data_IF_693215163139
#
_entry.id   IF_693215163139
#
_cell.length_a   1.000
_cell.length_b   1.000
_cell.length_c   1.000
_cell.angle_alpha   90.00
_cell.angle_beta   90.00
_cell.angle_gamma   90.00
#
_symmetry.space_group_name_H-M   'P 1'
#
loop_
_entity.id
_entity.type
_entity.pdbx_description
1 polymer ?
#
# COMPACT_ATOMS: atom_id res chain seq x y z
N UNK A 1 -15.72 -4.53 30.43
CA UNK A 1 -14.03 -5.07 29.78
C UNK A 1 -14.32 -3.98 28.58
N UNK A 2 -13.49 -3.53 28.03
CA UNK A 2 -13.69 -2.92 26.69
C UNK A 2 -12.22 -2.94 25.86
N UNK A 3 -12.43 -3.81 24.73
CA UNK A 3 -11.15 -4.46 23.84
C UNK A 3 -10.35 -2.76 23.38
N UNK A 4 -9.91 -2.32 23.95
CA UNK A 4 -8.83 -1.32 23.08
C UNK A 4 -8.32 -2.11 22.55
N UNK A 5 -8.30 -1.82 20.59
CA UNK A 5 -7.33 -2.22 20.15
C UNK A 5 -6.37 -1.20 19.96
N UNK A 6 -4.79 -1.08 20.30
CA UNK A 6 -3.74 -0.60 19.93
C UNK A 6 -3.11 -0.69 18.50
N UNK A 7 -4.03 0.28 17.91
CA UNK A 7 -3.53 1.40 16.92
C UNK A 7 -2.24 2.19 16.87
N UNK A 8 -0.90 1.26 16.62
CA UNK A 8 0.04 1.37 16.60
C UNK A 8 1.02 2.04 15.30
N UNK A 9 0.82 3.53 15.20
CA UNK A 9 1.01 3.68 13.40
C UNK A 9 2.43 4.05 13.38
N UNK A 10 3.68 2.94 12.59
CA UNK A 10 4.44 3.33 12.12
C UNK A 10 4.76 2.81 11.20
N UNK A 11 3.65 2.96 10.03
CA UNK A 11 3.46 2.49 8.33
C UNK A 11 3.72 3.50 7.24
N UNK A 12 4.40 4.57 7.81
CA UNK A 12 4.57 6.02 6.94
C UNK A 12 5.52 5.68 5.99
N UNK A 13 6.75 5.02 7.05
CA UNK A 13 8.11 4.94 5.76
C UNK A 13 8.43 3.76 4.99
N UNK A 14 8.17 3.15 5.41
CA UNK A 14 8.03 1.67 4.11
C UNK A 14 7.64 2.24 2.93
N UNK A 15 6.71 2.88 2.58
CA UNK A 15 6.31 3.11 0.53
C UNK A 15 7.20 3.89 0.64
N UNK A 16 7.69 5.20 1.18
CA UNK A 16 8.44 5.77 0.49
C UNK A 16 9.32 5.50 0.59
N UNK A 17 9.97 4.42 0.93
CA UNK A 17 11.55 4.07 0.75
C UNK A 17 11.70 3.04 -0.78
N UNK A 18 10.43 2.39 -1.12
CA UNK A 18 10.49 1.78 -2.54
C UNK A 18 10.67 2.99 -3.59
N UNK A 19 9.91 3.70 -3.78
CA UNK A 19 9.36 4.38 -4.62
C UNK A 19 10.80 5.29 -4.75
N UNK A 20 12.03 5.60 -3.91
CA UNK A 20 13.17 6.14 -4.14
C UNK A 20 13.96 5.62 -4.70
N UNK A 21 14.14 4.35 -4.95
CA UNK A 21 15.05 3.18 -5.59
C UNK A 21 14.44 3.23 -7.13
N UNK A 22 13.20 3.30 -7.13
CA UNK A 22 12.61 3.57 -8.47
C UNK A 22 13.48 4.43 -9.28
N UNK A 23 13.70 5.74 -8.63
CA UNK A 23 13.94 7.01 -9.49
C UNK A 23 15.69 6.72 -9.69
N UNK A 24 16.46 6.13 -9.39
CA UNK A 24 18.24 5.67 -9.93
C UNK A 24 17.92 4.94 -11.54
N UNK A 25 17.08 4.11 -11.61
CA UNK A 25 17.41 3.67 -13.24
C UNK A 25 16.88 4.34 -14.37
N UNK A 26 17.35 5.54 -14.36
CA UNK A 26 17.35 5.99 -15.46
C UNK A 26 18.30 6.42 -17.07
N UNK A 27 18.12 5.02 -17.87
CA UNK A 27 18.93 5.08 -18.81
C UNK A 27 17.80 4.65 -20.04
N UNK A 28 17.40 5.90 -20.92
CA UNK A 28 15.99 5.46 -21.83
C UNK A 28 16.71 4.62 -22.90
N UNK A 29 16.13 3.76 -23.31
CA UNK A 29 16.14 3.29 -24.75
C UNK A 29 14.72 3.05 -25.50
N UNK A 30 14.32 4.17 -25.80
CA UNK A 30 13.32 4.07 -27.42
C UNK A 30 13.88 2.95 -28.06
N UNK A 31 13.37 1.89 -28.84
CA UNK A 31 13.45 1.14 -29.70
C UNK A 31 12.30 1.18 -30.44
N UNK A 32 11.84 1.64 -31.53
CA UNK A 32 11.03 1.74 -32.46
C UNK A 32 10.59 0.16 -32.76
N UNK A 33 9.48 -0.61 -32.08
CA UNK A 33 9.40 -1.92 -33.08
C UNK A 33 9.08 -1.76 -34.64
N UNK A 34 10.09 -2.07 -35.49
CA UNK A 34 9.55 -2.50 -37.48
C UNK A 34 8.90 -3.58 -37.18
N UNK A 35 7.56 -3.32 -37.89
CA UNK A 35 6.35 -4.93 -37.90
C UNK A 35 7.04 -5.36 -38.95
N UNK A 36 7.79 -6.90 -39.22
CA UNK A 36 8.13 -7.80 -40.06
C UNK A 36 6.71 -8.65 -39.43
N UNK A 37 6.06 -8.67 -40.14
CA UNK A 37 4.68 -10.16 -40.69
C UNK A 37 5.42 -11.46 -41.30
N UNK A 38 5.44 -12.33 -40.18
CA UNK A 38 5.76 -13.91 -40.45
C UNK A 38 4.56 -14.79 -39.15
N UNK A 39 3.75 -14.94 -40.00
CA UNK A 39 2.68 -16.41 -39.50
C UNK A 39 3.37 -17.27 -39.86
N UNK A 40 3.87 -18.25 -38.28
CA UNK A 40 3.40 -19.99 -38.58
C UNK A 40 2.15 -19.83 -37.00
N UNK A 41 0.87 -20.20 -37.66
CA UNK A 41 0.26 -20.85 -37.08
C UNK A 41 0.52 -21.97 -36.54
N UNK A 42 1.26 -22.01 -35.40
CA UNK A 42 1.10 -23.24 -34.21
C UNK A 42 0.23 -22.99 -33.15
N UNK A 43 -0.99 -23.30 -32.63
CA UNK A 43 -1.58 -23.24 -31.34
C UNK A 43 -0.41 -24.37 -30.29
N UNK A 44 0.87 -23.83 -30.40
CA UNK A 44 1.70 -23.96 -28.74
C UNK A 44 0.44 -23.57 -27.57
N UNK A 45 0.49 -24.52 -26.56
CA UNK A 45 -0.16 -24.24 -25.43
C UNK A 45 0.75 -23.45 -25.06
N UNK A 46 0.62 -22.17 -24.54
CA UNK A 46 0.89 -21.77 -23.64
C UNK A 46 1.58 -22.48 -22.13
N UNK A 47 2.16 -22.81 -21.66
CA UNK A 47 2.82 -23.12 -20.31
C UNK A 47 2.05 -22.64 -19.31
N UNK A 48 1.86 -22.93 -18.10
CA UNK A 48 1.23 -22.52 -17.06
C UNK A 48 2.21 -21.27 -16.37
N UNK A 49 3.41 -21.97 -16.76
CA UNK A 49 4.31 -21.10 -15.71
C UNK A 49 4.50 -19.00 -17.16
N UNK A 50 4.58 -19.94 -18.40
CA UNK A 50 4.58 -19.00 -19.31
C UNK A 50 2.91 -17.91 -18.97
N UNK A 51 2.13 -18.34 -19.03
CA UNK A 51 0.34 -17.83 -18.33
C UNK A 51 0.80 -16.96 -17.39
N UNK A 52 0.99 -17.55 -16.30
CA UNK A 52 1.44 -16.67 -15.22
C UNK A 52 2.21 -15.84 -14.89
N UNK A 53 3.51 -15.83 -16.15
CA UNK A 53 4.00 -14.93 -16.48
C UNK A 53 3.77 -13.04 -16.99
N UNK A 54 2.83 -13.53 -18.34
CA UNK A 54 2.00 -12.73 -19.09
C UNK A 54 0.71 -12.29 -18.13
N UNK A 55 0.23 -12.78 -17.82
CA UNK A 55 -0.63 -12.18 -16.47
C UNK A 55 0.18 -11.14 -15.45
N UNK A 56 1.42 -11.36 -14.87
CA UNK A 56 1.95 -10.13 -14.31
C UNK A 56 2.55 -9.01 -15.05
N UNK A 57 3.08 -9.78 -16.30
CA UNK A 57 3.28 -8.55 -17.48
C UNK A 57 1.61 -7.60 -17.73
N UNK A 58 0.89 -8.11 -17.78
CA UNK A 58 -0.37 -7.42 -18.16
C UNK A 58 -0.88 -6.50 -17.32
N UNK A 59 -0.52 -6.98 -15.95
CA UNK A 59 -1.06 -6.13 -14.43
C UNK A 59 -0.12 -5.01 -14.25
N UNK A 60 1.23 -5.30 -14.77
CA UNK A 60 2.45 -4.40 -14.63
C UNK A 60 2.03 -3.09 -15.52
N UNK A 61 1.88 -3.49 -16.75
CA UNK A 61 1.87 -2.87 -18.18
C UNK A 61 1.11 -1.10 -17.39
N UNK A 62 1.72 -0.52 -17.93
CA UNK A 62 1.10 1.10 -17.41
C UNK A 62 1.71 1.94 -16.12
N UNK A 63 1.31 1.09 -15.22
CA UNK A 63 0.95 1.09 -14.18
C UNK A 63 1.67 1.89 -13.10
N UNK A 64 2.92 2.04 -13.36
CA UNK A 64 3.78 2.97 -13.04
C UNK A 64 3.53 3.96 -12.90
N UNK A 65 3.27 4.33 -14.71
CA UNK A 65 2.96 5.88 -15.32
C UNK A 65 1.92 6.57 -14.33
N UNK A 66 0.70 5.84 -14.53
CA UNK A 66 -0.19 5.71 -13.73
C UNK A 66 -0.34 6.30 -12.44
N UNK A 67 0.79 5.94 -12.04
CA UNK A 67 1.02 5.91 -10.62
C UNK A 67 1.37 7.03 -9.82
N UNK A 68 2.77 7.59 -11.01
CA UNK A 68 2.90 8.84 -10.91
C UNK A 68 2.11 9.90 -11.15
N UNK A 69 1.24 9.77 -11.88
CA UNK A 69 0.00 10.75 -12.30
C UNK A 69 -0.53 10.82 -11.47
N UNK A 70 -0.82 9.84 -10.21
CA UNK A 70 -1.97 10.12 -9.05
C UNK A 70 -1.34 10.12 -7.75
N UNK A 71 0.11 10.11 -7.85
CA UNK A 71 0.20 10.26 -6.39
C UNK A 71 -0.10 11.28 -6.05
N UNK A 72 -0.21 12.60 -6.15
CA UNK A 72 -0.49 13.72 -5.40
C UNK A 72 -2.11 13.63 -4.99
N UNK A 73 -3.00 12.89 -5.69
CA UNK A 73 -4.12 12.54 -5.56
C UNK A 73 -4.38 11.33 -3.74
N UNK A 74 -3.23 10.47 -3.98
CA UNK A 74 -3.03 9.64 -3.08
C UNK A 74 -2.38 10.48 -1.72
N UNK A 75 -1.20 10.97 -1.94
CA UNK A 75 -0.94 11.84 -1.11
C UNK A 75 -1.74 12.55 -0.39
N UNK A 76 -2.70 13.17 -0.88
CA UNK A 76 -4.02 14.51 -0.49
C UNK A 76 -4.69 13.79 0.87
N UNK A 77 -5.21 12.09 0.27
CA UNK A 77 -6.27 10.93 0.33
C UNK A 77 -5.52 11.03 1.96
N UNK A 78 -4.09 10.26 2.04
CA UNK A 78 -3.87 9.75 2.99
C UNK A 78 -3.15 11.37 4.26
N UNK A 79 -3.54 12.31 3.92
CA UNK A 79 -3.36 13.66 4.53
C UNK A 79 -4.75 14.03 5.36
N UNK A 80 -5.97 14.02 4.25
CA UNK A 80 -7.23 13.85 5.23
C UNK A 80 -7.39 13.06 5.54
N UNK A 81 -6.65 11.60 6.23
CA UNK A 81 -7.14 10.48 6.37
C UNK A 81 -6.43 11.09 8.01
N UNK A 82 -5.27 11.73 8.04
CA UNK A 82 -4.00 12.02 9.13
C UNK A 82 -5.34 12.88 9.56
N UNK A 83 -5.82 13.81 8.91
CA UNK A 83 -6.19 15.53 9.42
C UNK A 83 -7.46 14.36 10.36
N UNK A 84 -8.50 13.53 9.47
CA UNK A 84 -9.70 13.04 10.03
C UNK A 84 -9.76 12.51 11.37
N UNK A 85 -8.02 12.10 12.07
CA UNK A 85 -7.60 10.48 12.80
C UNK A 85 -7.70 12.11 14.07
N UNK A 86 -7.62 12.92 13.55
CA UNK A 86 -6.71 13.66 14.75
C UNK A 86 -8.69 14.43 14.78
N UNK A 87 -9.27 14.68 14.16
CA UNK A 87 -10.70 15.80 14.34
C UNK A 87 -11.42 14.70 15.14
N UNK A 88 -11.69 13.86 15.26
CA UNK A 88 -12.11 12.61 15.65
C UNK A 88 -11.82 11.97 17.42
N UNK A 89 -10.34 12.74 17.52
CA UNK A 89 -9.72 12.32 18.50
C UNK A 89 -10.02 13.99 19.39
N UNK A 90 -10.01 14.91 19.01
CA UNK A 90 -10.38 16.20 19.47
C UNK A 90 -12.27 15.82 19.75
N UNK A 91 -12.91 15.56 18.80
CA UNK A 91 -14.18 15.22 19.08
C UNK A 91 -14.75 14.50 20.22
N UNK A 92 -13.60 13.54 20.51
CA UNK A 92 -14.28 12.63 21.09
C UNK A 92 -13.98 13.12 22.74
N UNK A 93 -12.84 13.91 23.32
CA UNK A 93 -12.08 14.67 24.03
C UNK A 93 -13.52 15.26 24.50
N UNK A 94 -13.79 15.96 23.23
CA UNK A 94 -14.82 17.52 24.02
C UNK A 94 -16.11 16.30 24.04
N UNK A 95 -16.45 15.57 23.66
CA UNK A 95 -17.52 15.14 24.29
C UNK A 95 -17.46 14.31 25.68
N UNK A 96 -16.48 13.78 25.96
CA UNK A 96 -15.93 13.60 27.22
C UNK A 96 -16.07 14.56 27.85
N UNK A 97 -15.48 15.98 28.00
CA UNK A 97 -15.96 17.03 28.56
C UNK A 97 -17.44 17.43 28.98
N UNK A 98 -17.92 17.28 27.50
CA UNK A 98 -19.82 17.83 27.46
C UNK A 98 -20.27 16.79 28.25
N UNK A 99 -20.15 15.05 28.07
CA UNK A 99 -20.75 14.57 29.53
C UNK A 99 -20.38 14.67 30.63
N UNK A 100 -19.40 15.53 31.24
CA UNK A 100 -19.24 15.51 32.43
C UNK A 100 -19.59 16.54 33.34
N UNK A 101 -20.22 17.44 31.99
CA UNK A 101 -20.41 18.90 32.35
C UNK A 101 -22.30 18.46 32.09
N UNK A 102 -22.70 17.36 31.94
CA UNK A 102 -23.97 17.03 31.59
C UNK A 102 -25.30 16.68 32.53
N UNK A 103 -25.79 17.09 32.72
CA UNK A 103 -27.33 16.68 33.99
C UNK A 103 -27.86 15.65 33.42
N UNK A 104 -28.66 15.12 34.33
CA UNK A 104 -29.21 13.68 34.50
C UNK A 104 -29.96 13.72 32.73
N UNK A 105 -30.51 15.02 32.56
CA UNK A 105 -32.09 14.88 32.01
C UNK A 105 -31.24 15.74 30.47
N UNK A 106 -29.83 16.23 30.18
CA UNK A 106 -29.43 16.76 29.32
C UNK A 106 -28.38 15.31 28.86
N UNK A 107 -28.11 14.36 29.40
CA UNK A 107 -26.85 13.24 29.26
C UNK A 107 -27.23 12.32 27.91
N UNK A 108 -28.46 12.00 27.54
CA UNK A 108 -28.41 11.64 26.71
C UNK A 108 -28.52 12.51 25.30
N UNK A 109 -29.32 13.70 25.09
CA UNK A 109 -29.17 14.28 24.50
C UNK A 109 -27.45 15.25 24.01
N UNK A 110 -26.73 15.36 24.98
CA UNK A 110 -24.98 15.13 24.59
C UNK A 110 -24.85 13.92 23.75
N UNK A 111 -25.18 12.60 24.19
CA UNK A 111 -24.45 11.90 23.91
C UNK A 111 -24.98 11.64 21.92
N UNK A 112 -26.54 11.70 21.86
CA UNK A 112 -26.63 11.80 20.67
C UNK A 112 -25.83 13.00 19.56
N UNK A 113 -25.72 13.97 20.21
CA UNK A 113 -24.70 15.17 19.38
C UNK A 113 -23.67 14.78 19.67
N UNK A 114 -23.13 14.18 20.54
CA UNK A 114 -21.73 13.40 20.36
C UNK A 114 -21.75 12.59 19.08
N UNK A 115 -22.81 11.54 19.49
CA UNK A 115 -22.07 10.50 18.09
C UNK A 115 -22.72 11.10 16.72
N UNK A 116 -23.72 11.50 16.60
CA UNK A 116 -23.96 12.54 15.08
C UNK A 116 -22.62 12.99 14.94
N UNK A 117 -22.06 14.06 15.30
CA UNK A 117 -20.61 14.46 15.00
C UNK A 117 -19.58 13.36 14.45
N UNK A 118 -19.77 11.94 15.47
CA UNK A 118 -18.94 11.15 14.95
C UNK A 118 -18.94 10.34 13.87
N UNK A 119 -20.33 10.23 13.45
CA UNK A 119 -21.01 9.83 12.48
C UNK A 119 -20.59 10.75 11.10
N UNK A 120 -20.94 11.96 11.45
CA UNK A 120 -20.13 13.46 10.26
C UNK A 120 -18.76 12.67 10.06
N UNK A 121 -17.88 12.87 10.81
CA UNK A 121 -16.88 12.76 10.52
C UNK A 121 -16.46 11.42 9.73
N UNK A 122 -16.87 10.19 10.10
CA UNK A 122 -16.46 9.19 8.95
C UNK A 122 -17.83 9.17 8.00
N UNK A 123 -18.44 9.85 7.69
CA UNK A 123 -19.24 9.98 6.33
C UNK A 123 -18.35 10.58 5.44
N UNK A 124 -18.02 11.65 6.00
CA UNK A 124 -16.82 12.27 4.89
C UNK A 124 -15.85 11.88 4.62
N UNK A 125 -15.05 11.09 6.06
CA UNK A 125 -13.43 10.22 5.30
C UNK A 125 -13.96 8.79 4.22
N UNK A 126 -14.93 8.09 4.65
CA UNK A 126 -15.78 7.39 3.48
C UNK A 126 -16.34 8.10 1.65
N UNK A 127 -16.59 9.38 1.82
CA UNK A 127 -16.70 9.57 0.42
C UNK A 127 -15.43 10.82 0.02
N UNK A 128 -14.42 10.34 0.89
CA UNK A 128 -12.85 10.50 0.16
C UNK A 128 -12.03 9.72 0.06
N UNK A 129 -12.57 8.56 0.77
CA UNK A 129 -12.10 7.32 0.17
C UNK A 129 -12.90 6.60 -0.85
N UNK A 130 -13.58 6.74 -0.93
CA UNK A 130 -14.63 6.60 -2.94
C UNK A 130 -14.01 7.62 -3.65
N UNK A 131 -13.34 8.62 -3.58
CA UNK A 131 -13.08 9.10 -4.42
C UNK A 131 -11.29 8.51 -4.80
N UNK A 132 -10.81 8.52 -3.60
CA UNK A 132 -9.53 7.70 -3.55
C UNK A 132 -9.92 5.92 -4.78
N UNK A 133 -10.34 5.37 -4.19
CA UNK A 133 -10.86 4.28 -4.43
C UNK A 133 -11.05 4.27 -6.23
N UNK A 134 -11.77 5.68 -6.72
CA UNK A 134 -12.04 5.35 -8.05
C UNK A 134 -10.80 5.61 -9.03
N UNK A 135 -9.98 6.15 -7.78
CA UNK A 135 -8.74 7.14 -8.67
C UNK A 135 -7.04 6.52 -8.86
N UNK A 136 -7.32 5.24 -8.01
CA UNK A 136 -6.02 4.57 -7.53
C UNK A 136 -5.80 3.63 -8.64
N UNK A 137 -4.82 3.59 -9.06
CA UNK A 137 -4.11 2.49 -10.08
C UNK A 137 -3.80 1.44 -9.71
N UNK A 138 -3.95 -0.02 -10.42
CA UNK A 138 -3.50 -0.92 -9.98
C UNK A 138 -4.48 -1.87 -9.21
N UNK A 139 -5.79 -1.61 -9.24
CA UNK A 139 -6.67 -2.08 -8.66
C UNK A 139 -7.44 -2.79 -10.06
N UNK A 140 -8.13 -3.94 -9.91
CA UNK A 140 -9.11 -4.68 -11.06
C UNK A 140 -10.42 -4.15 -11.16
N UNK A 141 -10.88 -4.19 -11.85
CA UNK A 141 -11.97 -3.55 -12.07
C UNK A 141 -13.21 -3.94 -11.09
N UNK A 142 -13.31 -5.50 -10.69
CA UNK A 142 -14.28 -5.99 -10.11
C UNK A 142 -13.72 -5.67 -8.35
N UNK A 143 -12.98 -5.52 -7.93
CA UNK A 143 -12.49 -5.07 -6.54
C UNK A 143 -13.05 -3.75 -6.32
N UNK A 144 -12.26 -2.96 -7.42
CA UNK A 144 -12.56 -1.56 -7.50
C UNK A 144 -14.93 -1.75 -7.49
N UNK A 145 -15.11 -1.94 -8.06
CA UNK A 145 -16.77 -1.97 -8.36
C UNK A 145 -17.35 -2.72 -6.80
N UNK A 146 -16.62 -4.12 -6.10
CA UNK A 146 -16.99 -4.36 -4.85
C UNK A 146 -16.54 -3.62 -3.97
N UNK A 147 -15.66 -2.74 -3.63
CA UNK A 147 -15.54 -1.81 -2.72
C UNK A 147 -15.73 -0.50 -2.50
N UNK A 148 -16.51 -0.04 -4.05
CA UNK A 148 -17.43 1.16 -4.30
C UNK A 148 -18.33 0.81 -4.07
N UNK A 149 -19.16 -0.35 -4.04
CA UNK A 149 -20.40 -1.10 -3.57
C UNK A 149 -20.80 -0.63 -1.90
N UNK A 150 -19.48 -1.50 -1.17
CA UNK A 150 -19.36 -1.44 0.06
C UNK A 150 -19.48 0.18 0.77
N UNK A 151 -18.53 0.93 0.03
CA UNK A 151 -18.34 2.54 0.55
C UNK A 151 -19.77 2.91 0.34
N UNK A 152 -20.31 2.96 -0.79
CA UNK A 152 -22.08 3.42 -1.05
C UNK A 152 -22.57 3.20 0.17
N UNK A 153 -22.99 1.48 0.08
CA UNK A 153 -23.65 1.04 1.67
C UNK A 153 -23.29 1.86 2.48
N UNK A 154 -22.07 2.02 3.18
CA UNK A 154 -21.69 2.60 4.16
C UNK A 154 -21.84 3.68 4.23
N UNK A 155 -22.09 4.56 3.32
CA UNK A 155 -22.08 5.90 3.36
C UNK A 155 -23.47 6.27 3.85
N UNK A 156 -24.76 5.36 2.69
CA UNK A 156 -26.11 5.38 3.18
C UNK A 156 -26.49 5.06 4.40
N UNK A 157 -26.01 4.01 5.23
CA UNK A 157 -26.43 3.60 6.34
C UNK A 157 -26.08 4.85 7.38
N UNK A 158 -24.58 5.64 6.95
CA UNK A 158 -24.44 6.45 7.88
C UNK A 158 -25.67 7.69 7.84
N UNK A 159 -25.66 8.21 6.51
CA UNK A 159 -26.61 9.03 6.24
C UNK A 159 -27.72 8.63 7.16
N UNK A 160 -28.63 7.54 7.11
CA UNK A 160 -29.74 7.22 7.86
C UNK A 160 -29.44 7.27 9.09
N UNK A 161 -28.07 6.59 9.86
CA UNK A 161 -27.95 7.17 11.48
C UNK A 161 -27.96 8.41 11.88
N UNK A 162 -27.63 9.21 10.86
CA UNK A 162 -27.55 11.20 11.00
C UNK A 162 -28.71 11.66 11.35
N UNK A 163 -29.62 11.38 10.25
CA UNK A 163 -31.31 11.64 9.86
C UNK A 163 -31.83 11.29 11.24
N UNK A 164 -31.59 9.81 11.67
CA UNK A 164 -32.04 9.01 12.75
C UNK A 164 -31.61 9.98 14.06
N UNK A 165 -30.56 10.24 14.29
CA UNK A 165 -30.13 10.81 15.62
C UNK A 165 -30.86 12.61 15.76
N UNK A 166 -31.08 12.87 14.20
CA UNK A 166 -31.53 14.36 14.36
C UNK A 166 -33.36 14.44 14.77
N UNK A 167 -33.46 13.65 13.84
CA UNK A 167 -34.91 13.20 14.11
C UNK A 167 -35.33 12.66 15.54
N UNK A 168 -34.59 12.53 16.66
CA UNK A 168 -34.36 11.98 17.53
C UNK A 168 -35.48 10.69 17.56
N UNK A 169 -35.16 10.00 16.67
CA UNK A 169 -35.72 8.46 16.08
C UNK A 169 -35.53 8.03 17.72
N UNK A 170 -34.51 7.66 18.12
CA UNK A 170 -33.45 6.99 19.38
C UNK A 170 -34.13 7.74 20.68
N UNK A 171 -34.46 6.69 21.34
CA UNK A 171 -35.37 7.25 22.60
C UNK A 171 -34.75 6.83 23.71
N UNK A 172 -33.53 5.86 23.57
CA UNK A 172 -32.60 5.32 24.59
C UNK A 172 -31.26 5.24 24.70
N UNK A 173 -30.69 5.18 25.50
CA UNK A 173 -28.95 4.39 25.23
C UNK A 173 -28.72 3.42 24.95
N UNK A 174 -29.82 2.72 24.93
CA UNK A 174 -29.71 0.93 24.73
C UNK A 174 -29.81 1.03 23.61
N UNK A 175 -31.38 1.48 22.87
CA UNK A 175 -31.14 1.31 21.29
C UNK A 175 -30.17 2.31 20.61
N UNK A 176 -29.48 3.31 20.96
CA UNK A 176 -28.30 3.89 20.20
C UNK A 176 -26.95 2.93 19.99
N UNK A 177 -27.05 2.18 21.28
CA UNK A 177 -26.38 1.46 21.45
C UNK A 177 -26.08 -0.09 20.17
N UNK A 178 -27.43 -0.88 20.44
CA UNK A 178 -28.11 -1.47 19.38
C UNK A 178 -27.62 -0.85 17.83
N UNK A 179 -28.37 0.31 17.80
CA UNK A 179 -28.04 0.60 16.16
C UNK A 179 -26.56 0.82 15.96
N UNK A 180 -25.69 1.06 17.38
CA UNK A 180 -24.22 1.45 16.56
C UNK A 180 -23.98 0.19 16.33
N UNK A 181 -24.14 -1.03 17.18
CA UNK A 181 -23.72 -2.42 16.77
C UNK A 181 -23.82 -3.14 15.30
N UNK A 182 -25.40 -2.73 15.16
CA UNK A 182 -25.40 -3.34 13.90
C UNK A 182 -25.03 -2.30 12.50
N UNK A 183 -25.07 -1.21 12.52
CA UNK A 183 -23.87 0.04 11.90
C UNK A 183 -22.37 -0.70 11.78
N UNK A 184 -22.04 -1.53 12.85
CA UNK A 184 -20.82 -1.98 13.12
C UNK A 184 -20.50 -3.50 12.27
N UNK A 185 -21.48 -3.89 12.30
CA UNK A 185 -21.52 -5.71 11.81
C UNK A 185 -22.03 -5.40 10.18
N UNK A 186 -23.37 -5.10 9.79
CA UNK A 186 -23.89 -5.08 9.05
C UNK A 186 -22.78 -4.03 7.72
N UNK A 187 -22.29 -3.03 8.31
CA UNK A 187 -21.94 -2.14 7.18
C UNK A 187 -20.28 -2.09 7.13
N UNK A 188 -19.86 -1.50 8.50
CA UNK A 188 -18.10 -0.95 8.97
C UNK A 188 -17.47 -2.11 8.31
N UNK A 189 -17.73 -3.43 9.07
CA UNK A 189 -17.04 -4.55 9.27
C UNK A 189 -17.06 -5.08 7.42
N UNK A 190 -17.94 -5.31 6.57
CA UNK A 190 -17.30 -5.73 5.31
C UNK A 190 -17.15 -4.24 4.79
N UNK A 191 -17.14 -3.14 5.14
CA UNK A 191 -16.82 -2.52 3.74
C UNK A 191 -15.10 -2.32 4.25
N UNK A 192 -14.57 -2.32 5.52
CA UNK A 192 -13.53 -2.56 5.88
C UNK A 192 -12.38 -4.03 4.97
N UNK A 193 -13.20 -4.86 5.29
CA UNK A 193 -13.21 -6.06 4.31
C UNK A 193 -12.43 -6.40 3.10
N UNK A 194 -13.76 -5.23 2.54
CA UNK A 194 -13.49 -4.73 0.78
C UNK A 194 -12.45 -3.99 0.50
N UNK A 195 -12.03 -2.57 1.34
CA UNK A 195 -10.91 -2.15 1.24
C UNK A 195 -9.66 -2.89 1.84
N UNK A 196 -9.57 -3.92 2.57
CA UNK A 196 -8.55 -4.72 2.65
C UNK A 196 -7.97 -5.44 1.52
N UNK A 197 -9.75 -6.21 1.12
CA UNK A 197 -8.58 -6.86 -0.33
C UNK A 197 -8.83 -6.02 -1.71
N UNK A 198 -9.30 -4.94 -1.71
CA UNK A 198 -8.93 -3.77 -2.69
C UNK A 198 -7.17 -2.96 -2.33
N UNK A 199 -6.61 -3.13 -0.91
CA UNK A 199 -5.12 -2.82 -0.65
C UNK A 199 -4.29 -4.02 -1.31
N UNK A 200 -5.02 -5.24 -0.90
CA UNK A 200 -4.25 -6.48 -1.22
C UNK A 200 -4.16 -6.71 -2.82
N UNK A 201 -5.21 -6.50 -3.66
CA UNK A 201 -5.46 -6.65 -5.26
C UNK A 201 -4.05 -5.44 -5.90
N UNK A 202 -3.69 -3.78 -5.34
CA UNK A 202 -2.92 -2.91 -5.65
C UNK A 202 -1.93 -3.61 -5.16
N UNK A 203 -1.47 -4.09 -4.28
CA UNK A 203 0.17 -4.58 -3.50
C UNK A 203 0.59 -5.78 -4.47
N UNK A 204 -0.69 -6.79 -5.28
CA UNK A 204 -0.39 -7.47 -6.03
C UNK A 204 0.32 -6.75 -6.95
N UNK A 205 -0.12 -6.12 -7.83
CA UNK A 205 -0.02 -5.25 -9.00
C UNK A 205 1.35 -4.35 -9.30
N UNK A 206 1.99 -4.24 -7.81
CA UNK A 206 3.10 -3.54 -7.18
C UNK A 206 4.45 -4.69 -7.31
N UNK A 207 3.67 -6.20 -7.05
CA UNK A 207 4.93 -6.87 -6.61
C UNK A 207 4.77 -7.38 -8.27
N UNK A 208 3.92 -7.87 -9.55
CA UNK A 208 3.75 -7.88 -10.29
C UNK A 208 4.94 -6.90 -11.40
N UNK A 209 4.82 -5.77 -10.66
CA UNK A 209 5.83 -4.75 -11.49
C UNK A 209 7.26 -4.88 -11.17
N UNK A 210 7.58 -5.38 -9.56
CA UNK A 210 8.83 -4.98 -9.41
C UNK A 210 9.54 -6.40 -9.73
N UNK A 211 8.58 -7.86 -10.35
CA UNK A 211 9.01 -9.18 -10.58
C UNK A 211 9.54 -8.86 -12.37
N UNK A 212 8.59 -8.19 -12.86
CA UNK A 212 8.91 -7.60 -14.46
C UNK A 212 10.18 -6.76 -14.35
N UNK A 213 10.25 -6.19 -13.38
CA UNK A 213 11.80 -5.65 -13.62
C UNK A 213 12.58 -5.94 -13.36
N UNK A 214 12.87 -7.19 -11.92
CA UNK A 214 13.61 -7.72 -12.27
C UNK A 214 14.05 -8.80 -13.23
N UNK A 215 13.02 -9.74 -13.86
CA UNK A 215 13.11 -10.68 -15.26
C UNK A 215 13.80 -9.41 -16.07
N UNK A 216 13.42 -7.70 -16.67
CA UNK A 216 13.90 -7.28 -17.51
C UNK A 216 15.53 -7.04 -16.81
N UNK A 217 15.53 -6.84 -16.00
CA UNK A 217 16.94 -6.73 -15.55
C UNK A 217 17.92 -7.66 -15.72
N UNK A 218 17.71 -9.16 -14.94
CA UNK A 218 18.04 -10.39 -15.37
C UNK A 218 18.33 -11.00 -16.91
N UNK A 219 17.22 -10.87 -17.87
CA UNK A 219 17.49 -11.29 -19.45
C UNK A 219 18.65 -9.94 -20.34
N UNK A 220 18.05 -8.33 -19.91
CA UNK A 220 19.31 -7.44 -20.42
C UNK A 220 20.06 -6.99 -20.02
N UNK A 221 20.70 -7.56 -19.13
CA UNK A 221 21.66 -6.67 -18.01
C UNK A 221 22.78 -7.97 -17.85
N UNK A 222 24.11 -7.58 -17.93
CA UNK A 222 25.11 -8.95 -17.49
C UNK A 222 25.16 -8.40 -16.03
N UNK A 223 24.84 -9.27 -15.03
CA UNK A 223 24.93 -9.09 -13.64
C UNK A 223 26.21 -10.22 -13.69
N UNK A 224 26.40 -9.76 -12.23
CA UNK A 224 27.65 -10.51 -11.42
C UNK A 224 27.28 -11.72 -10.77
N UNK A 225 28.07 -12.50 -10.99
CA UNK A 225 27.05 -13.77 -10.28
C UNK A 225 26.50 -14.28 -9.10
N UNK A 226 27.05 -12.73 -8.13
CA UNK A 226 26.42 -12.55 -6.92
C UNK A 226 25.76 -11.88 -6.98
N UNK A 227 25.20 -10.80 -7.88
CA UNK A 227 23.95 -10.08 -8.39
C UNK A 227 23.10 -10.77 -9.06
N UNK A 228 23.16 -11.72 -9.56
CA UNK A 228 22.57 -12.70 -10.37
C UNK A 228 21.99 -13.75 -9.17
N UNK A 229 22.34 -14.64 -8.45
CA UNK A 229 21.96 -15.21 -7.64
C UNK A 229 20.95 -14.35 -6.35
N UNK A 230 21.07 -13.39 -6.01
CA UNK A 230 20.63 -12.32 -5.31
C UNK A 230 19.15 -11.66 -5.94
N UNK A 231 19.45 -11.95 -6.91
CA UNK A 231 18.23 -11.38 -7.62
C UNK A 231 17.37 -12.49 -7.84
N UNK A 232 17.73 -13.60 -8.07
CA UNK A 232 17.00 -14.85 -8.31
C UNK A 232 15.92 -14.97 -7.11
N UNK A 233 17.38 -15.20 -5.66
CA UNK A 233 16.67 -15.21 -4.45
C UNK A 233 15.13 -14.14 -4.02
N UNK A 234 15.39 -12.78 -4.56
CA UNK A 234 14.57 -11.90 -4.40
C UNK A 234 13.44 -12.35 -5.14
N UNK A 235 13.48 -13.10 -6.50
CA UNK A 235 12.31 -13.13 -7.33
C UNK A 235 11.47 -14.17 -6.76
N UNK A 236 12.16 -15.10 -6.15
CA UNK A 236 11.35 -15.97 -5.23
C UNK A 236 10.85 -15.68 -3.90
N UNK A 237 10.91 -14.93 -3.04
CA UNK A 237 10.32 -14.34 -2.31
C UNK A 237 9.14 -13.54 -2.76
N UNK A 238 9.65 -12.71 -3.67
CA UNK A 238 8.19 -11.95 -4.31
C UNK A 238 6.72 -13.39 -4.62
N UNK A 239 7.36 -14.31 -5.40
CA UNK A 239 6.83 -15.13 -5.86
C UNK A 239 5.50 -16.06 -4.56
N UNK A 240 6.38 -15.68 -3.59
CA UNK A 240 6.06 -16.27 -1.99
C UNK A 240 4.59 -15.31 -1.74
N UNK A 241 5.43 -14.44 -1.81
CA UNK A 241 4.44 -13.06 -1.29
C UNK A 241 3.29 -12.72 -2.22
N UNK A 242 3.13 -12.76 -3.60
CA UNK A 242 2.00 -12.64 -4.38
C UNK A 242 1.41 -14.09 -3.93
N UNK A 243 1.93 -15.32 -3.96
CA UNK A 243 0.94 -16.09 -3.49
C UNK A 243 -0.03 -16.11 -1.94
N UNK A 244 0.89 -15.69 -1.07
CA UNK A 244 0.03 -14.67 -0.07
C UNK A 244 -0.67 -13.85 -0.40
N UNK A 245 -0.55 -12.48 -1.33
CA UNK A 245 -1.14 -11.66 -1.55
C UNK A 245 -2.77 -12.21 -2.13
N UNK A 246 -2.71 -13.01 -2.56
CA UNK A 246 -3.76 -13.35 -3.63
C UNK A 246 -4.86 -14.43 -2.61
N UNK A 247 -3.84 -15.03 -1.89
CA UNK A 247 -4.98 -15.95 -0.51
C UNK A 247 -5.71 -14.97 0.25
N UNK A 248 -5.20 -13.54 0.11
CA UNK A 248 -6.62 -12.35 1.14
C UNK A 248 -7.53 -12.27 -0.05
N UNK A 249 -8.86 -12.88 1.29
CA UNK A 249 -10.18 -12.48 0.54
C UNK A 249 -10.82 -14.12 0.20
N UNK A 250 -10.18 -14.78 0.75
CA UNK A 250 -10.24 -16.45 1.00
C UNK A 250 -11.26 -16.37 2.04
N UNK A 251 -11.48 -15.54 2.92
CA UNK A 251 -12.57 -15.66 3.99
C UNK A 251 -13.38 -14.32 3.85
N UNK A 252 -14.45 -14.46 4.57
CA UNK A 252 -15.12 -13.39 4.90
C UNK A 252 -14.60 -12.94 6.47
N UNK A 253 -13.80 -13.22 7.42
CA UNK A 253 -13.43 -12.35 8.33
C UNK A 253 -12.19 -11.60 8.65
N UNK A 254 -12.72 -10.23 8.48
CA UNK A 254 -11.84 -8.87 8.72
C UNK A 254 -10.70 -9.06 9.20
N UNK A 255 -10.91 -9.38 10.43
CA UNK A 255 -9.79 -9.91 11.80
C UNK A 255 -8.11 -10.55 10.95
N UNK A 256 -9.05 -11.73 10.68
CA UNK A 256 -8.12 -13.06 10.17
C UNK A 256 -7.31 -12.46 8.82
N UNK A 257 -8.10 -11.96 8.07
CA UNK A 257 -7.93 -11.14 6.79
C UNK A 257 -6.74 -9.91 7.16
N UNK A 258 -6.89 -9.33 7.69
CA UNK A 258 -6.25 -8.28 8.08
C UNK A 258 -4.92 -8.63 8.67
N UNK A 259 -4.89 -10.07 9.42
CA UNK A 259 -3.77 -10.31 10.41
C UNK A 259 -2.77 -10.96 9.24
N UNK A 260 -2.96 -11.87 7.88
CA UNK A 260 -2.84 -11.84 6.45
C UNK A 260 -1.71 -11.18 5.88
N UNK A 261 -2.94 -10.01 5.73
CA UNK A 261 -2.11 -9.09 5.15
C UNK A 261 -1.30 -8.29 5.90
N UNK A 262 -0.79 -8.06 6.93
CA UNK A 262 0.24 -8.06 8.36
C UNK A 262 1.61 -8.35 7.87
N UNK A 263 0.84 -9.99 7.95
CA UNK A 263 2.16 -11.01 7.90
C UNK A 263 3.15 -10.48 6.40
N UNK A 264 2.05 -10.60 5.58
CA UNK A 264 2.42 -10.69 4.17
C UNK A 264 2.96 -9.50 3.65
N UNK A 265 2.66 -8.07 4.43
CA UNK A 265 3.57 -6.81 4.27
C UNK A 265 4.80 -6.91 5.18
N UNK A 266 5.21 -7.93 6.17
CA UNK A 266 6.61 -7.79 6.91
C UNK A 266 7.09 -8.87 6.05
N UNK A 267 6.76 -9.79 5.05
CA UNK A 267 7.36 -10.99 3.91
C UNK A 267 8.12 -9.90 2.81
N UNK A 268 7.07 -8.89 2.52
CA UNK A 268 7.73 -7.70 1.16
C UNK A 268 8.58 -6.85 2.03
N UNK A 269 8.55 -6.61 3.33
CA UNK A 269 9.86 -5.80 3.76
C UNK A 269 11.01 -6.23 3.45
N UNK A 270 11.31 -7.72 3.68
CA UNK A 270 12.24 -8.75 3.54
C UNK A 270 12.54 -8.70 2.29
N UNK A 271 11.93 -9.28 1.44
CA UNK A 271 12.01 -8.95 0.10
C UNK A 271 12.54 -7.76 -0.79
N UNK A 272 12.12 -6.39 -0.10
CA UNK A 272 12.67 -5.34 -0.33
C UNK A 272 14.11 -4.86 0.41
N UNK A 273 14.59 -6.01 1.17
CA UNK A 273 16.02 -5.47 1.88
C UNK A 273 16.79 -6.70 0.63
N UNK A 274 16.10 -7.64 0.17
CA UNK A 274 17.01 -8.91 -0.63
C UNK A 274 17.35 -7.59 -1.78
N UNK A 275 16.65 -7.23 -2.22
CA UNK A 275 16.29 -6.70 -3.58
C UNK A 275 17.07 -5.03 -3.65
N UNK A 276 17.41 -5.25 -2.61
CA UNK A 276 18.46 -3.77 -2.70
C UNK A 276 19.65 -4.28 -2.21
N UNK A 277 20.20 -5.44 -1.60
CA UNK A 277 21.19 -6.42 -1.64
C UNK A 277 21.78 -6.16 -3.06
N UNK A 278 20.83 -7.22 -4.08
CA UNK A 278 20.87 -7.43 -5.19
C UNK A 278 21.61 -6.39 -6.20
N UNK A 279 21.15 -4.78 -5.90
CA UNK A 279 21.45 -3.98 -6.73
C UNK A 279 22.33 -3.41 -6.11
N UNK A 280 23.05 -3.54 -4.45
CA UNK A 280 24.25 -3.00 -4.16
C UNK A 280 25.61 -3.44 -5.09
N UNK A 281 25.05 -4.90 -4.66
CA UNK A 281 26.41 -5.82 -5.23
C UNK A 281 26.46 -5.68 -7.38
N UNK A 282 25.23 -5.29 -7.80
CA UNK A 282 25.55 -4.82 -8.96
C UNK A 282 25.95 -3.83 -9.09
N UNK A 283 26.20 -2.79 -8.48
CA UNK A 283 26.44 -1.13 -8.51
C UNK A 283 28.12 -1.54 -8.23
N UNK A 284 28.59 -2.36 -7.02
CA UNK A 284 29.91 -2.44 -7.27
C UNK A 284 31.03 -2.96 -8.05
N UNK A 285 29.94 -3.84 -8.89
CA UNK A 285 30.00 -4.65 -10.09
C UNK A 285 30.57 -3.39 -11.18
N UNK A 286 29.63 -2.63 -11.46
CA UNK A 286 29.52 -1.91 -12.12
C UNK A 286 30.30 -0.62 -12.06
N UNK A 287 30.30 -0.46 -10.62
CA UNK A 287 31.77 0.98 -10.11
C UNK A 287 32.47 0.04 -8.87
N UNK A 288 33.64 -0.48 -9.42
CA UNK A 288 34.47 -1.30 -8.58
C UNK A 288 34.70 -0.11 -7.73
N UNK A 289 35.13 -0.18 -6.22
CA UNK A 289 35.99 0.77 -5.79
C UNK A 289 37.18 0.79 -6.33
N UNK A 290 37.61 2.13 -6.66
CA UNK A 290 38.91 2.79 -6.90
C UNK A 290 40.12 2.37 -5.63
N UNK A 291 40.76 1.39 -5.99
CA UNK A 291 42.06 1.35 -5.05
C UNK A 291 42.65 2.55 -4.42
N UNK A 292 42.89 3.17 -3.49
CA UNK A 292 43.70 3.91 -2.90
C UNK A 292 45.20 3.76 -3.77
N UNK A 293 45.36 4.23 -4.71
CA UNK A 293 46.80 4.51 -5.07
C UNK A 293 47.47 4.56 -4.24
N UNK A 294 48.50 4.08 -3.73
CA UNK A 294 49.35 4.50 -2.81
C UNK A 294 50.74 5.45 -3.25
N UNK A 295 50.17 6.72 -2.77
CA UNK A 295 51.20 7.82 -3.32
C UNK A 295 52.37 7.11 -3.18
N UNK A 296 52.99 6.17 -3.87
CA UNK A 296 54.49 5.95 -4.00
C UNK A 296 55.60 7.25 -4.24
N UNK A 297 55.28 8.31 -4.22
CA UNK A 297 55.84 9.33 -4.53
C UNK A 297 56.69 10.29 -3.24
N UNK A 298 55.81 9.52 -1.91
CA UNK A 298 56.68 9.90 -0.85
C UNK A 298 58.29 8.94 -0.38
N UNK A 299 58.24 7.88 -1.67
CA UNK A 299 59.80 7.67 -1.69
C UNK A 299 60.68 7.88 -2.71
N UNK A 300 61.19 9.05 -2.62
CA UNK A 300 62.02 9.90 -3.96
C UNK A 300 63.49 10.43 -2.58
N UNK A 301 64.27 9.36 -2.58
CA UNK A 301 65.63 9.44 -1.68
C UNK A 301 66.31 10.60 -2.49
N UNK A 302 65.82 12.14 -2.71
CA UNK A 302 66.53 12.72 -3.10
C UNK A 302 67.62 13.57 -1.96
N UNK A 303 68.62 12.98 -2.33
CA UNK A 303 70.32 13.82 -2.01
C UNK A 303 70.11 14.96 -1.13
N UNK A 304 70.48 14.82 0.20
CA UNK A 304 71.42 16.67 0.79
C UNK A 304 72.51 15.38 1.48
N UNK A 305 73.56 15.94 0.33
CA UNK A 305 74.91 16.57 0.35
C UNK A 305 75.64 17.42 0.20
N UNK A 306 75.47 18.57 0.68
CA UNK A 306 77.07 19.72 0.41
C UNK A 306 76.52 20.35 1.64
N UNK A 307 77.84 20.26 2.53
CA UNK A 307 78.46 22.01 3.10
C UNK A 307 78.43 22.29 4.44
N UNK A 308 79.05 21.85 5.46
CA UNK A 308 79.86 22.20 6.11
C UNK A 308 80.47 21.49 7.03
#
# INVERSE_FOLDING_TARGET
MRPTLPMTYRRSTVLLSVAFLALCVSKTYAQEHSSSSSSPSSSSQMTEEEQQWQQRFERAEGFRLEMLQTRRGVEFYYDFRKKNVQDVQKSRTKCQEDLRHANRDTTFPTLQRCYTKELMLNKELREKQKEYAESVPGVSEDMRQQTLAALNTLIDALTSMIEGTENAVFRSKEELIEAKKNLHTAYRTPTLLALLRMEADRTDTWIAHLMQRLFTMTQNTSLSPDAFAKASETMQCYEEAETEMQSIGNTNEFIKENGNMRATMQHLQHCAELLREAHTLQDVFEHPPVEPTEDRSMYSPRRRWSGQ
#
